data_IF_305396517292
#
_entry.id   IF_305396517292
#
_cell.length_a   1.000
_cell.length_b   1.000
_cell.length_c   1.000
_cell.angle_alpha   90.00
_cell.angle_beta   90.00
_cell.angle_gamma   90.00
#
_symmetry.space_group_name_H-M   'P 1'
#
loop_
_entity.id
_entity.type
_entity.pdbx_description
1 polymer ?
#
# COMPACT_ATOMS: atom_id res chain seq x y z
N UNK A 1 52.03 -19.87 66.12
CA UNK A 1 51.24 -20.53 65.81
C UNK A 1 49.89 -19.76 65.39
N UNK A 2 49.60 -20.09 64.31
CA UNK A 2 48.45 -21.14 63.84
C UNK A 2 47.34 -21.16 64.68
N UNK A 3 45.78 -20.92 64.19
CA UNK A 3 45.21 -21.08 63.23
C UNK A 3 43.91 -20.31 62.69
N UNK A 4 43.76 -19.47 61.42
CA UNK A 4 43.12 -19.58 60.62
C UNK A 4 41.70 -20.29 60.34
N UNK A 5 41.01 -18.58 59.80
CA UNK A 5 39.76 -18.40 58.91
C UNK A 5 38.23 -18.49 60.04
N UNK A 6 37.51 -18.50 59.30
CA UNK A 6 36.77 -17.40 57.97
C UNK A 6 36.12 -16.22 58.51
N UNK A 7 35.59 -14.95 58.21
CA UNK A 7 35.17 -14.54 56.98
C UNK A 7 33.22 -14.89 57.12
N UNK A 8 32.70 -14.08 56.99
CA UNK A 8 32.17 -12.87 56.17
C UNK A 8 30.96 -11.96 56.78
N UNK A 9 31.23 -10.39 57.14
CA UNK A 9 30.62 -9.27 55.90
C UNK A 9 30.09 -9.08 55.12
N UNK A 10 28.93 -7.67 55.67
CA UNK A 10 28.68 -6.32 56.21
C UNK A 10 27.42 -5.91 55.84
N UNK A 11 27.03 -4.80 56.44
CA UNK A 11 26.22 -3.62 55.94
C UNK A 11 24.70 -3.85 55.79
N UNK A 12 23.67 -3.10 56.59
CA UNK A 12 23.79 -2.21 57.42
C UNK A 12 23.36 -0.34 56.46
N UNK A 13 21.76 -0.08 56.40
CA UNK A 13 21.61 1.04 56.69
C UNK A 13 20.52 1.49 57.47
N UNK A 14 20.39 2.96 57.73
CA UNK A 14 19.09 3.20 58.34
C UNK A 14 18.25 4.49 58.08
N UNK A 15 17.02 4.97 58.10
CA UNK A 15 16.01 5.62 59.22
C UNK A 15 16.43 7.47 58.54
N UNK A 16 15.39 8.23 58.53
CA UNK A 16 14.88 8.78 59.29
C UNK A 16 13.11 9.49 58.71
N UNK A 17 12.02 9.98 59.57
CA UNK A 17 11.42 11.51 59.14
C UNK A 17 11.63 12.64 59.18
N UNK A 18 10.90 13.31 58.46
CA UNK A 18 10.37 14.83 58.75
C UNK A 18 9.44 15.73 57.34
N UNK A 19 8.59 16.67 58.04
CA UNK A 19 8.31 17.38 57.99
C UNK A 19 7.74 18.03 56.40
N UNK A 20 6.91 18.38 55.91
CA UNK A 20 6.41 19.38 54.50
C UNK A 20 6.88 21.16 54.69
N UNK A 21 7.33 21.93 53.88
CA UNK A 21 6.97 22.96 53.35
C UNK A 21 6.60 23.30 52.68
N UNK A 22 5.62 24.60 52.59
CA UNK A 22 5.09 25.70 51.56
C UNK A 22 5.72 26.64 51.07
N UNK A 23 6.37 26.95 49.73
CA UNK A 23 6.78 28.21 49.24
C UNK A 23 5.85 27.80 47.99
N UNK A 24 5.37 29.37 47.19
CA UNK A 24 4.77 29.43 46.53
C UNK A 24 4.94 30.37 45.48
N UNK A 25 3.88 30.68 43.78
CA UNK A 25 4.46 31.21 42.52
C UNK A 25 5.54 31.16 41.67
N UNK A 26 5.87 30.80 40.84
CA UNK A 26 4.51 31.58 39.56
C UNK A 26 4.01 30.31 38.83
N UNK A 27 2.88 30.40 38.19
CA UNK A 27 2.38 29.77 36.63
C UNK A 27 2.30 30.55 35.79
N UNK A 28 3.51 30.70 34.86
CA UNK A 28 3.24 31.03 33.10
C UNK A 28 2.43 29.89 32.82
N UNK A 29 1.19 30.23 32.41
CA UNK A 29 0.24 30.11 31.27
C UNK A 29 0.80 30.00 29.73
N UNK A 30 1.70 28.94 29.29
CA UNK A 30 1.98 28.97 28.05
C UNK A 30 0.33 28.58 27.27
N UNK A 31 0.35 28.38 26.34
CA UNK A 31 -0.76 28.14 25.31
C UNK A 31 -0.46 27.04 24.94
N UNK A 32 -0.49 25.65 25.28
CA UNK A 32 -0.20 24.23 24.31
C UNK A 32 -1.43 23.85 23.38
N UNK A 33 -1.19 23.94 22.31
CA UNK A 33 -1.98 23.74 21.12
C UNK A 33 -2.07 22.04 21.28
N UNK A 34 -2.64 21.68 21.95
CA UNK A 34 -3.00 19.98 21.91
C UNK A 34 -4.43 20.02 20.74
N UNK A 35 -3.56 18.90 19.85
CA UNK A 35 -4.32 19.01 18.11
C UNK A 35 -5.30 17.77 18.35
N UNK A 36 -6.02 17.92 19.76
CA UNK A 36 -7.18 16.93 19.50
C UNK A 36 -7.74 16.70 18.10
N UNK A 37 -7.21 15.29 17.56
CA UNK A 37 -8.06 15.10 16.22
C UNK A 37 -9.38 14.89 16.48
N UNK A 38 -10.55 15.31 16.96
CA UNK A 38 -11.85 15.30 16.70
C UNK A 38 -12.36 15.47 15.29
N UNK A 39 -12.20 14.39 14.67
CA UNK A 39 -12.89 13.64 13.86
C UNK A 39 -13.50 12.76 14.37
N UNK A 40 -14.65 12.69 14.26
CA UNK A 40 -15.26 11.31 13.69
C UNK A 40 -15.26 10.44 12.01
N UNK A 41 -13.84 10.16 11.93
CA UNK A 41 -14.03 8.87 11.12
C UNK A 41 -14.41 7.93 10.68
N UNK A 42 -15.43 8.25 9.74
CA UNK A 42 -16.18 6.86 9.66
C UNK A 42 -15.46 5.82 8.81
N UNK A 43 -14.81 6.26 8.28
CA UNK A 43 -13.71 5.23 7.01
C UNK A 43 -12.55 5.00 6.89
N UNK A 44 -11.77 3.74 7.04
CA UNK A 44 -10.58 3.75 7.65
C UNK A 44 -9.74 4.21 6.47
N UNK A 45 -8.71 4.90 6.93
CA UNK A 45 -7.66 5.16 5.61
C UNK A 45 -6.43 4.23 5.47
N UNK A 46 -5.76 3.91 4.74
CA UNK A 46 -4.68 3.33 4.22
C UNK A 46 -3.38 3.90 5.37
N UNK A 47 -2.75 2.62 6.03
CA UNK A 47 -2.02 3.06 7.15
C UNK A 47 -2.94 2.92 8.49
N UNK A 48 -4.19 2.88 8.39
CA UNK A 48 -5.12 2.35 9.86
C UNK A 48 -5.10 1.04 10.21
N UNK A 49 -5.10 0.73 11.01
CA UNK A 49 -5.13 -0.81 11.39
C UNK A 49 -6.32 -1.74 10.72
N UNK A 50 -6.08 -2.82 10.58
CA UNK A 50 -7.50 -3.91 9.75
C UNK A 50 -8.77 -3.17 10.30
N UNK A 51 -10.20 -2.82 9.80
CA UNK A 51 -11.10 -2.43 10.09
C UNK A 51 -11.85 -3.59 10.70
N UNK A 52 -12.20 -3.78 11.73
CA UNK A 52 -12.75 -4.70 12.51
C UNK A 52 -11.79 -6.38 13.05
N UNK A 53 -10.73 -6.32 12.68
CA UNK A 53 -9.43 -6.89 12.92
C UNK A 53 -8.29 -5.77 13.23
N UNK A 54 -7.83 -5.07 13.84
CA UNK A 54 -6.33 -4.77 14.30
C UNK A 54 -5.56 -5.49 14.68
N UNK A 55 -5.67 -6.48 15.42
CA UNK A 55 -4.42 -7.26 15.19
C UNK A 55 -4.81 -9.00 15.46
N UNK A 56 -4.26 -9.70 14.34
CA UNK A 56 -4.76 -11.36 14.43
C UNK A 56 -3.69 -12.19 15.24
N UNK A 57 -3.98 -13.26 15.91
CA UNK A 57 -3.54 -13.73 16.76
C UNK A 57 -3.47 -15.28 16.14
N UNK A 58 -2.13 -16.03 16.16
CA UNK A 58 -1.78 -17.52 15.31
C UNK A 58 -2.43 -18.57 16.48
N UNK A 59 -1.87 -19.74 16.83
CA UNK A 59 -2.58 -20.74 17.13
C UNK A 59 -1.36 -21.48 18.04
N UNK A 60 0.09 -20.22 18.19
CA UNK A 60 0.50 -20.74 19.76
C UNK A 60 0.41 -19.45 20.52
N UNK A 61 -0.85 -18.75 19.81
CA UNK A 61 -0.93 -17.48 20.65
C UNK A 61 0.18 -16.43 20.50
N UNK A 62 0.65 -16.04 19.34
CA UNK A 62 1.71 -15.00 19.06
C UNK A 62 0.55 -13.84 18.69
N UNK A 63 0.92 -12.58 18.79
CA UNK A 63 -0.12 -11.43 18.47
C UNK A 63 0.12 -10.85 17.27
N UNK A 64 -0.28 -10.44 16.23
CA UNK A 64 0.59 -9.18 15.63
C UNK A 64 -0.32 -8.09 14.88
N UNK A 65 -0.03 -7.01 14.56
CA UNK A 65 -0.34 -6.01 14.43
C UNK A 65 -0.68 -6.07 12.92
N UNK A 66 -1.84 -5.42 12.43
CA UNK A 66 -2.54 -5.50 11.00
C UNK A 66 -2.47 -3.83 10.56
N UNK A 67 -2.34 -4.02 9.54
CA UNK A 67 -2.63 -2.55 8.62
C UNK A 67 -3.78 -2.75 7.09
N UNK A 68 -4.30 -1.81 7.40
CA UNK A 68 -5.00 -1.72 5.90
C UNK A 68 -4.03 -0.95 5.08
N UNK A 69 -4.06 -1.43 3.39
CA UNK A 69 -3.17 -0.94 2.38
C UNK A 69 -4.03 -1.00 0.80
N UNK A 70 -4.30 -0.33 0.24
CA UNK A 70 -4.63 -0.42 -1.19
C UNK A 70 -5.55 -1.34 -1.18
N UNK A 71 -6.62 -1.82 0.04
CA UNK A 71 -7.89 -2.57 0.15
C UNK A 71 -7.33 -4.04 0.41
N UNK A 72 -6.31 -4.06 0.70
CA UNK A 72 -5.98 -5.44 1.40
C UNK A 72 -5.20 -5.06 2.51
N UNK A 73 -5.64 -6.19 3.51
CA UNK A 73 -4.91 -6.26 5.03
C UNK A 73 -3.72 -7.17 5.08
N UNK A 74 -2.95 -6.38 5.54
CA UNK A 74 -1.37 -7.11 5.46
C UNK A 74 -1.21 -7.27 7.30
N UNK A 75 -0.31 -8.25 7.64
CA UNK A 75 0.56 -8.51 8.71
C UNK A 75 1.39 -7.65 8.66
N UNK A 76 1.45 -6.07 10.06
CA UNK A 76 2.99 -5.80 9.99
C UNK A 76 3.77 -5.95 10.58
N UNK A 77 4.25 -7.23 11.26
CA UNK A 77 5.00 -8.19 11.95
C UNK A 77 5.51 -9.39 10.90
N UNK A 78 6.51 -10.13 11.02
CA UNK A 78 6.46 -11.36 10.33
C UNK A 78 6.34 -12.17 10.90
N UNK A 79 5.58 -14.06 10.36
CA UNK A 79 5.37 -14.71 11.21
C UNK A 79 6.37 -15.20 12.10
N UNK A 80 6.44 -16.09 13.99
CA UNK A 80 7.54 -16.71 14.49
C UNK A 80 6.99 -17.52 15.08
N UNK A 81 5.66 -18.03 14.37
CA UNK A 81 5.43 -19.54 14.92
C UNK A 81 6.17 -20.92 14.76
N UNK A 82 5.32 -21.33 15.60
CA UNK A 82 6.42 -22.74 15.36
C UNK A 82 8.06 -23.42 15.62
N UNK A 83 8.16 -24.85 16.01
CA UNK A 83 9.36 -25.27 16.84
C UNK A 83 10.43 -24.61 15.69
N UNK A 84 11.75 -24.10 16.57
CA UNK A 84 12.88 -23.56 16.36
C UNK A 84 13.95 -25.08 15.62
N UNK A 85 14.18 -25.12 14.64
CA UNK A 85 15.40 -26.12 13.99
C UNK A 85 16.85 -25.22 14.01
N UNK A 86 17.65 -26.06 13.88
CA UNK A 86 19.20 -24.60 13.38
C UNK A 86 19.62 -24.89 11.84
N UNK A 87 19.53 -23.91 11.14
CA UNK A 87 19.20 -23.34 9.96
C UNK A 87 20.88 -24.07 9.30
N UNK A 88 21.61 -25.00 9.83
CA UNK A 88 22.38 -25.79 8.97
C UNK A 88 22.26 -26.53 7.81
N UNK A 89 23.54 -27.00 7.21
CA UNK A 89 24.12 -27.58 6.30
C UNK A 89 22.83 -29.09 6.29
N UNK A 90 21.82 -29.29 5.81
CA UNK A 90 21.20 -30.59 5.15
C UNK A 90 19.93 -30.55 6.61
N UNK A 91 20.06 -29.43 7.37
CA UNK A 91 18.73 -29.42 8.05
C UNK A 91 17.57 -28.62 7.60
N UNK A 92 16.46 -29.35 7.08
CA UNK A 92 16.03 -28.92 6.75
C UNK A 92 14.74 -28.89 7.05
N UNK A 93 13.35 -28.28 6.84
CA UNK A 93 11.67 -28.35 7.34
C UNK A 93 11.24 -29.38 6.77
N UNK A 94 10.92 -30.49 7.07
CA UNK A 94 10.36 -31.84 6.57
C UNK A 94 9.53 -32.68 7.92
N UNK A 95 9.20 -31.82 9.23
CA UNK A 95 8.33 -32.84 10.05
C UNK A 95 6.91 -31.83 9.85
N UNK A 96 6.24 -32.50 8.89
CA UNK A 96 4.92 -32.61 8.47
C UNK A 96 3.73 -32.65 9.70
N UNK A 97 4.33 -33.12 10.71
CA UNK A 97 3.48 -32.96 11.98
C UNK A 97 3.61 -31.57 12.91
N UNK A 98 4.52 -30.78 12.75
CA UNK A 98 4.88 -29.47 13.45
C UNK A 98 5.02 -28.56 12.47
N UNK A 99 5.14 -27.01 12.96
CA UNK A 99 5.17 -26.23 12.30
C UNK A 99 6.99 -25.84 12.82
N UNK A 100 8.09 -26.32 11.53
CA UNK A 100 9.46 -25.77 11.70
C UNK A 100 10.15 -24.61 11.74
N UNK A 101 10.43 -23.92 11.79
CA UNK A 101 11.41 -22.31 11.89
C UNK A 101 12.79 -22.53 11.96
N UNK A 102 13.41 -21.03 11.36
CA UNK A 102 14.49 -21.18 11.16
C UNK A 102 14.56 -20.21 12.29
N UNK A 103 15.52 -19.51 12.79
CA UNK A 103 16.25 -18.11 14.11
C UNK A 103 17.20 -17.89 12.98
N UNK A 104 17.97 -16.41 12.64
CA UNK A 104 18.86 -15.90 11.88
C UNK A 104 19.91 -16.13 13.07
N UNK A 105 20.77 -16.69 12.35
CA UNK A 105 22.02 -17.09 12.92
C UNK A 105 21.79 -18.11 14.38
N UNK A 106 20.83 -18.97 13.92
CA UNK A 106 20.59 -19.83 14.65
C UNK A 106 20.12 -18.78 16.58
N UNK A 107 19.96 -17.82 16.41
CA UNK A 107 19.69 -17.04 17.77
C UNK A 107 17.94 -16.97 17.51
N UNK A 108 17.42 -17.23 18.81
CA UNK A 108 16.19 -17.03 19.29
C UNK A 108 15.38 -15.62 19.26
N UNK A 109 16.46 -14.76 19.81
CA UNK A 109 16.18 -13.34 19.74
C UNK A 109 16.01 -12.59 19.08
N UNK A 110 16.74 -12.97 17.22
CA UNK A 110 16.53 -12.69 15.98
C UNK A 110 15.02 -13.46 15.15
N UNK A 111 14.51 -14.20 15.84
CA UNK A 111 13.12 -14.53 15.76
C UNK A 111 12.41 -13.74 16.36
N UNK A 112 12.33 -13.34 17.45
CA UNK A 112 11.60 -12.50 18.13
C UNK A 112 11.54 -11.04 17.49
N UNK A 113 12.84 -10.85 17.03
CA UNK A 113 12.79 -9.30 16.29
C UNK A 113 12.41 -8.86 14.93
N UNK A 114 12.61 -10.01 14.49
CA UNK A 114 12.55 -10.07 12.33
C UNK A 114 11.25 -11.38 12.56
N UNK A 115 10.28 -12.22 12.72
CA UNK A 115 10.26 -13.21 12.50
C UNK A 115 11.15 -14.49 12.48
N UNK A 116 10.48 -15.52 12.30
CA UNK A 116 11.19 -16.81 11.90
C UNK A 116 11.44 -16.73 10.17
N UNK A 117 12.00 -17.46 9.78
CA UNK A 117 12.42 -18.06 7.99
C UNK A 117 12.45 -19.39 7.87
N UNK A 118 11.48 -19.47 6.88
CA UNK A 118 10.70 -20.39 6.38
C UNK A 118 10.88 -21.00 5.46
N UNK A 119 11.09 -22.54 4.52
CA UNK A 119 11.32 -23.39 3.30
C UNK A 119 10.04 -23.29 3.01
N UNK A 120 10.15 -22.54 1.93
CA UNK A 120 8.33 -22.70 1.02
C UNK A 120 7.28 -23.57 0.99
N UNK A 121 8.08 -24.77 1.31
CA UNK A 121 6.73 -26.13 1.60
C UNK A 121 6.25 -25.93 3.05
N UNK A 122 7.29 -25.34 3.90
CA UNK A 122 6.86 -25.27 4.94
C UNK A 122 5.67 -24.36 5.71
N UNK A 123 6.02 -22.99 4.70
CA UNK A 123 5.36 -22.38 4.80
C UNK A 123 4.06 -22.35 3.77
N UNK A 124 3.80 -23.05 3.42
CA UNK A 124 2.13 -23.68 2.45
C UNK A 124 1.84 -24.30 2.94
N UNK A 125 1.99 -24.87 4.28
CA UNK A 125 1.30 -26.29 4.86
C UNK A 125 1.58 -27.58 3.65
N UNK A 126 2.82 -27.81 2.64
CA UNK A 126 2.71 -28.45 2.25
C UNK A 126 1.71 -28.69 0.25
N UNK A 127 1.05 -27.34 0.89
CA UNK A 127 0.12 -26.89 -0.03
C UNK A 127 1.01 -26.34 -1.47
N UNK A 128 0.50 -26.52 -2.55
CA UNK A 128 1.13 -25.94 -3.68
C UNK A 128 -0.50 -25.08 -5.00
N UNK A 129 -1.46 -24.69 -3.98
CA UNK A 129 -2.72 -24.02 -4.55
C UNK A 129 -2.33 -22.91 -3.87
N UNK A 130 -2.13 -21.74 -4.94
CA UNK A 130 -1.74 -20.07 -4.71
C UNK A 130 -2.71 -19.63 -3.77
N UNK A 131 -2.67 -18.83 -3.10
CA UNK A 131 -3.92 -18.03 -2.01
C UNK A 131 -4.24 -19.35 -0.55
N UNK A 132 -3.42 -20.37 -0.57
CA UNK A 132 -3.52 -21.34 0.17
C UNK A 132 -3.42 -20.39 1.75
N UNK A 133 -3.94 -20.78 2.98
CA UNK A 133 -3.75 -20.03 4.44
C UNK A 133 -2.35 -20.80 4.50
N UNK A 134 -1.93 -21.51 4.40
CA UNK A 134 -0.47 -21.91 4.97
C UNK A 134 0.12 -22.17 6.41
N UNK A 135 0.51 -21.26 7.21
CA UNK A 135 0.95 -21.46 8.11
C UNK A 135 0.46 -19.73 8.73
N UNK A 136 -0.61 -19.63 8.18
CA UNK A 136 -0.81 -18.66 8.21
C UNK A 136 -2.27 -18.53 9.25
N UNK A 137 -2.45 -17.96 10.37
CA UNK A 137 -3.78 -17.37 10.80
C UNK A 137 -5.14 -17.29 10.09
N UNK A 138 -6.31 -18.58 11.09
CA UNK A 138 -7.40 -18.67 10.63
C UNK A 138 -7.81 -17.28 9.64
N UNK A 139 -8.30 -17.59 8.06
CA UNK A 139 -9.29 -16.48 7.71
C UNK A 139 -8.05 -15.57 6.69
N UNK A 140 -6.82 -15.87 7.29
CA UNK A 140 -5.24 -14.80 6.51
C UNK A 140 -4.93 -16.20 5.65
N UNK A 141 -3.91 -15.47 4.57
CA UNK A 141 -3.17 -16.35 3.39
C UNK A 141 -2.03 -15.98 3.13
N UNK A 142 -1.11 -16.72 2.48
CA UNK A 142 -0.02 -16.57 1.91
C UNK A 142 0.07 -16.02 1.23
N UNK A 143 0.26 -14.49 0.63
CA UNK A 143 0.26 -13.85 -0.39
C UNK A 143 0.46 -13.85 -1.74
N UNK A 144 -0.45 -14.46 -2.83
CA UNK A 144 0.11 -14.53 -4.07
C UNK A 144 0.53 -13.38 -4.40
N UNK A 145 2.06 -13.62 -5.32
CA UNK A 145 2.28 -12.49 -6.23
C UNK A 145 1.54 -11.64 -6.96
N UNK A 146 0.21 -11.67 -7.77
CA UNK A 146 -1.02 -10.62 -8.03
C UNK A 146 -1.24 -9.92 -6.67
N UNK A 147 -0.94 -10.05 -5.38
CA UNK A 147 -1.41 -9.22 -4.59
C UNK A 147 0.02 -8.76 -3.77
N UNK A 148 1.13 -8.86 -3.74
CA UNK A 148 2.57 -8.53 -3.82
C UNK A 148 2.60 -7.40 -4.84
N UNK A 149 2.15 -7.64 -6.03
CA UNK A 149 2.17 -6.56 -7.16
C UNK A 149 1.03 -5.97 -6.76
N UNK A 150 -0.13 -5.95 -6.18
CA UNK A 150 -0.66 -4.72 -5.87
C UNK A 150 -0.65 -3.91 -4.65
N UNK A 151 0.18 -3.89 -3.85
CA UNK A 151 1.05 -3.54 -3.19
C UNK A 151 1.77 -2.40 -3.31
N UNK A 152 2.67 -3.15 -3.97
CA UNK A 152 3.57 -2.61 -5.06
C UNK A 152 3.42 -1.24 -6.01
N UNK A 153 2.37 -1.77 -6.51
CA UNK A 153 1.67 -0.71 -7.18
C UNK A 153 0.72 0.45 -7.01
N UNK A 154 0.23 -0.03 -5.73
CA UNK A 154 -0.13 1.28 -4.82
C UNK A 154 0.40 1.94 -4.57
N UNK A 155 1.47 1.83 -3.84
CA UNK A 155 2.87 2.24 -3.35
C UNK A 155 3.91 3.02 -4.27
N UNK A 156 3.41 2.77 -5.56
CA UNK A 156 4.19 3.62 -6.39
C UNK A 156 5.78 3.34 -6.86
N UNK A 157 6.29 3.49 -7.88
CA UNK A 157 7.67 3.36 -8.65
C UNK A 157 8.64 3.86 -8.04
N UNK A 158 8.57 4.95 -7.25
CA UNK A 158 9.87 5.91 -7.05
C UNK A 158 9.99 5.75 -5.70
N UNK A 159 9.15 6.02 -4.85
CA UNK A 159 9.41 6.16 -3.19
C UNK A 159 8.80 5.00 -2.90
N UNK A 160 8.57 3.48 -3.30
CA UNK A 160 7.51 2.71 -2.60
C UNK A 160 8.62 1.78 -1.55
N UNK A 161 9.75 1.60 -1.96
CA UNK A 161 10.52 1.30 -1.45
C UNK A 161 10.85 1.77 0.29
N UNK A 162 10.76 3.02 0.17
CA UNK A 162 10.90 3.80 1.78
C UNK A 162 9.43 3.88 2.25
N UNK A 163 8.74 4.15 1.66
CA UNK A 163 7.32 4.12 2.20
C UNK A 163 6.62 2.54 3.14
N UNK A 164 7.42 1.12 2.50
CA UNK A 164 7.16 0.09 3.28
C UNK A 164 8.43 -0.38 4.25
N UNK A 165 9.66 0.32 4.09
CA UNK A 165 10.69 -0.09 4.97
C UNK A 165 10.10 0.80 6.23
N UNK A 166 10.53 -0.25 7.34
CA UNK A 166 10.61 0.33 8.67
C UNK A 166 11.69 1.48 9.22
N UNK A 167 11.38 2.62 9.60
CA UNK A 167 12.37 4.00 9.62
C UNK A 167 13.66 3.79 10.26
N UNK A 168 13.39 2.14 11.04
CA UNK A 168 14.68 1.96 12.12
C UNK A 168 15.55 1.74 10.92
N UNK A 169 17.25 2.07 11.07
CA UNK A 169 17.96 2.46 10.64
C UNK A 169 19.40 2.84 11.22
N UNK A 170 20.93 2.78 10.97
CA UNK A 170 22.02 2.91 11.43
C UNK A 170 21.42 4.66 10.57
N UNK A 171 22.36 5.77 11.52
CA UNK A 171 22.09 7.09 10.97
C UNK A 171 20.77 7.78 10.17
N UNK A 172 19.95 7.29 10.78
CA UNK A 172 18.61 7.56 10.36
C UNK A 172 18.28 9.49 10.03
N UNK A 173 18.61 9.49 8.74
CA UNK A 173 17.83 10.95 8.70
C UNK A 173 16.47 11.78 9.79
N UNK A 174 15.82 10.84 9.79
CA UNK A 174 14.78 10.84 10.61
C UNK A 174 15.03 11.17 12.56
N UNK A 175 16.28 10.69 12.44
CA UNK A 175 16.61 10.37 14.12
C UNK A 175 15.30 10.03 15.25
N UNK A 176 15.80 10.10 16.44
CA UNK A 176 15.36 9.67 17.42
C UNK A 176 14.96 8.03 17.08
N UNK A 177 13.98 7.80 17.59
CA UNK A 177 13.76 6.05 17.82
C UNK A 177 14.17 5.33 16.36
N UNK A 178 14.30 5.77 15.26
CA UNK A 178 14.25 5.19 13.66
C UNK A 178 15.92 5.71 14.18
N UNK A 179 16.92 6.37 14.13
CA UNK A 179 17.86 6.51 14.04
C UNK A 179 18.36 5.12 15.15
N UNK A 180 19.22 4.24 14.78
CA UNK A 180 19.26 2.91 15.84
C UNK A 180 19.89 2.02 15.34
N UNK A 181 21.22 1.58 16.13
CA UNK A 181 22.10 0.45 16.03
C UNK A 181 21.44 -1.12 15.71
N UNK A 182 20.72 -1.23 16.77
CA UNK A 182 19.97 -2.40 17.33
C UNK A 182 19.08 -3.02 16.41
N UNK A 183 19.60 -4.25 16.25
CA UNK A 183 18.44 -5.17 15.29
C UNK A 183 17.03 -5.29 15.96
N UNK A 184 15.91 -5.33 15.42
CA UNK A 184 15.54 -5.23 13.98
C UNK A 184 15.90 -4.02 13.57
N UNK A 185 16.80 -3.76 12.09
CA UNK A 185 17.08 -2.45 11.78
C UNK A 185 17.84 -2.27 10.29
N UNK A 186 17.75 -1.78 9.37
CA UNK A 186 18.33 -1.48 8.06
C UNK A 186 19.72 -1.17 8.19
N UNK A 187 20.80 -1.24 7.49
CA UNK A 187 22.35 -0.81 7.14
C UNK A 187 21.93 0.80 6.70
N UNK A 188 22.53 1.48 7.42
CA UNK A 188 23.00 3.06 6.40
C UNK A 188 23.96 2.52 4.97
N UNK A 189 23.71 3.00 3.95
CA UNK A 189 24.62 3.03 2.69
C UNK A 189 26.02 4.13 2.46
N UNK A 190 25.62 4.86 3.68
CA UNK A 190 26.51 5.82 3.32
C UNK A 190 25.90 7.34 2.79
N UNK A 191 24.79 7.64 2.32
CA UNK A 191 24.41 8.38 1.26
C UNK A 191 23.38 9.38 1.69
N UNK A 192 22.69 8.78 3.26
CA UNK A 192 21.69 9.55 3.32
C UNK A 192 20.19 9.01 2.35
N UNK A 193 20.45 8.49 1.76
CA UNK A 193 19.66 8.89 0.20
C UNK A 193 18.48 7.88 0.61
N UNK A 194 18.76 6.65 1.07
CA UNK A 194 17.74 5.21 1.24
C UNK A 194 17.12 4.95 2.72
N UNK A 195 16.24 5.52 3.28
CA UNK A 195 15.94 5.32 4.14
C UNK A 195 14.29 4.39 4.37
N UNK A 196 13.80 4.18 5.63
CA UNK A 196 12.29 3.54 5.58
C UNK A 196 11.85 5.08 6.05
N UNK A 197 10.65 5.76 5.87
CA UNK A 197 9.68 6.24 6.41
C UNK A 197 8.28 5.76 7.58
N UNK A 198 8.09 4.63 6.55
CA UNK A 198 6.92 4.01 7.28
C UNK A 198 6.01 4.43 7.50
N UNK A 199 5.86 5.41 6.23
CA UNK A 199 4.13 5.91 6.37
C UNK A 199 2.65 5.60 5.82
N UNK A 200 2.82 4.14 5.73
CA UNK A 200 1.85 3.12 6.17
C UNK A 200 1.78 2.02 7.03
N UNK A 201 2.76 2.11 8.07
CA UNK A 201 2.74 0.97 8.78
C UNK A 201 3.02 0.11 8.57
N UNK A 202 3.90 -0.42 7.65
CA UNK A 202 4.19 -1.55 6.77
C UNK A 202 5.00 -2.42 7.60
N UNK A 203 6.02 -1.82 8.62
CA UNK A 203 7.25 -1.92 9.15
C UNK A 203 8.11 -3.35 8.57
N UNK A 204 8.52 -3.04 7.27
CA UNK A 204 9.57 -3.64 6.22
C UNK A 204 11.01 -3.97 7.01
N UNK A 205 11.34 -4.93 7.84
CA UNK A 205 12.27 -4.82 8.51
C UNK A 205 13.34 -6.26 7.49
N UNK A 206 14.51 -6.19 7.82
CA UNK A 206 15.88 -6.62 7.21
C UNK A 206 15.78 -7.50 7.98
N UNK A 207 15.57 -8.99 8.02
CA UNK A 207 15.70 -9.85 8.44
C UNK A 207 17.02 -11.43 7.84
N UNK A 208 16.94 -10.71 6.70
CA UNK A 208 17.97 -11.62 6.14
C UNK A 208 17.20 -13.22 5.44
N UNK A 209 18.04 -14.15 5.08
CA UNK A 209 18.06 -15.40 4.67
C UNK A 209 18.63 -16.28 5.20
N UNK A 210 17.97 -17.95 5.29
CA UNK A 210 18.50 -18.87 5.15
C UNK A 210 19.27 -19.18 3.91
N UNK A 211 20.27 -19.67 3.73
CA UNK A 211 20.53 -20.66 1.97
C UNK A 211 20.22 -22.51 2.12
N UNK A 212 19.71 -22.77 1.24
CA UNK A 212 19.14 -24.16 0.68
C UNK A 212 20.41 -25.04 1.55
N UNK A 213 21.94 -24.77 1.48
CA UNK A 213 23.09 -25.54 1.63
C UNK A 213 23.22 -25.29 3.10
N UNK A 214 22.24 -24.56 4.35
CA UNK A 214 23.05 -23.97 5.44
C UNK A 214 23.27 -22.51 4.97
N UNK A 215 23.63 -21.97 6.78
CA UNK A 215 24.24 -20.75 6.64
C UNK A 215 23.35 -19.50 6.37
N UNK A 216 23.33 -18.25 7.33
CA UNK A 216 22.15 -16.98 7.07
C UNK A 216 23.14 -16.27 6.48
N UNK A 217 22.61 -15.12 5.78
CA UNK A 217 23.13 -14.42 5.16
C UNK A 217 22.30 -12.83 5.20
N UNK A 218 22.79 -11.77 4.45
CA UNK A 218 22.21 -10.52 4.63
C UNK A 218 20.93 -9.64 5.48
N UNK A 219 21.15 -10.30 6.88
CA UNK A 219 20.63 -9.17 7.86
C UNK A 219 20.90 -7.81 8.07
N UNK A 220 20.17 -6.49 7.92
CA UNK A 220 19.98 -5.24 8.14
C UNK A 220 20.38 -4.85 7.04
N UNK A 221 20.78 -5.87 5.97
CA UNK A 221 21.38 -5.16 4.25
C UNK A 221 19.63 -5.92 3.27
N UNK A 222 19.06 -7.02 3.50
CA UNK A 222 17.99 -7.38 3.12
C UNK A 222 16.70 -7.73 3.74
N UNK A 223 15.37 -7.64 3.25
CA UNK A 223 14.47 -8.19 3.56
C UNK A 223 13.90 -9.17 2.48
N UNK A 224 13.41 -10.05 2.68
CA UNK A 224 12.92 -11.08 1.83
C UNK A 224 11.34 -12.68 2.32
N UNK A 225 10.30 -11.69 1.70
CA UNK A 225 9.26 -12.98 2.20
C UNK A 225 9.11 -13.84 0.62
N UNK A 226 8.25 -15.13 0.87
CA UNK A 226 7.78 -15.85 0.23
C UNK A 226 6.47 -15.37 -0.55
N UNK A 227 6.23 -15.88 -1.73
CA UNK A 227 4.80 -15.93 -2.27
C UNK A 227 4.45 -16.91 -2.48
N UNK A 228 2.72 -17.53 -2.60
CA UNK A 228 2.63 -18.50 -2.57
C UNK A 228 2.35 -19.06 -3.70
N UNK A 229 2.96 -18.23 -5.12
CA UNK A 229 3.14 -18.62 -6.27
C UNK A 229 4.09 -19.50 -6.74
N UNK A 230 4.01 -20.41 -6.92
CA UNK A 230 4.82 -21.60 -7.47
C UNK A 230 4.98 -21.16 -8.94
N UNK A 231 6.28 -21.05 -9.07
CA UNK A 231 7.45 -21.25 -10.46
C UNK A 231 7.41 -22.39 -11.44
N UNK A 232 8.11 -23.35 -10.55
CA UNK A 232 8.48 -24.77 -11.09
C UNK A 232 8.23 -25.22 -9.72
N UNK A 233 9.02 -26.47 -9.82
CA UNK A 233 9.02 -27.85 -8.84
C UNK A 233 10.06 -27.66 -7.87
N UNK A 234 11.50 -26.48 -8.54
CA UNK A 234 12.23 -26.29 -7.13
C UNK A 234 12.08 -24.87 -6.52
N UNK A 235 11.64 -24.08 -7.86
CA UNK A 235 11.09 -22.63 -7.56
C UNK A 235 9.93 -22.00 -7.26
N UNK A 236 10.37 -21.07 -5.79
CA UNK A 236 8.81 -20.24 -6.08
C UNK A 236 8.99 -19.03 -6.46
N UNK A 237 8.28 -17.93 -6.59
CA UNK A 237 8.39 -16.45 -6.10
C UNK A 237 8.84 -16.16 -4.84
N UNK A 238 9.36 -14.81 -4.81
CA UNK A 238 9.78 -14.28 -3.39
C UNK A 238 9.78 -12.47 -3.91
N UNK A 239 9.80 -12.09 -2.87
CA UNK A 239 9.37 -10.61 -2.81
C UNK A 239 10.89 -10.23 -1.87
N UNK A 240 11.80 -9.41 -1.99
CA UNK A 240 12.43 -8.87 -1.30
C UNK A 240 12.64 -7.24 -1.89
N UNK A 241 13.34 -6.83 -0.72
CA UNK A 241 13.44 -5.13 -0.37
C UNK A 241 15.16 -4.80 0.05
N UNK A 242 15.56 -4.26 -0.61
CA UNK A 242 17.38 -3.97 -0.48
C UNK A 242 17.18 -2.58 0.67
N UNK A 243 18.03 -2.28 1.44
CA UNK A 243 18.68 -1.06 2.39
C UNK A 243 18.93 -0.37 1.09
N UNK A 244 19.56 -0.20 0.63
CA UNK A 244 20.18 1.01 -0.86
C UNK A 244 19.17 0.99 -1.91
N UNK A 245 18.50 0.98 -1.64
CA UNK A 245 17.20 1.01 -2.85
C UNK A 245 15.84 1.66 -2.15
N UNK A 246 15.43 2.88 -3.13
CA UNK A 246 13.84 3.29 -2.70
C UNK A 246 12.71 3.14 -4.25
N UNK A 247 12.97 2.51 -4.64
CA UNK A 247 12.45 2.37 -5.66
C UNK A 247 11.21 1.04 -5.27
N UNK A 248 10.96 0.32 -6.70
CA UNK A 248 9.97 -0.74 -6.14
C UNK A 248 10.61 -2.03 -5.52
N UNK A 249 10.02 -2.94 -4.32
CA UNK A 249 10.50 -4.27 -4.40
C UNK A 249 10.99 -5.01 -5.10
N UNK A 250 11.70 -6.02 -5.40
CA UNK A 250 11.89 -6.84 -6.60
C UNK A 250 11.22 -7.94 -6.30
N UNK A 251 10.37 -8.86 -7.53
CA UNK A 251 9.50 -10.06 -7.60
C UNK A 251 10.71 -10.57 -8.37
N UNK A 252 11.24 -12.20 -7.89
CA UNK A 252 11.92 -12.88 -8.51
C UNK A 252 11.72 -14.64 -7.82
N UNK A 253 12.68 -15.30 -8.63
CA UNK A 253 12.43 -16.53 -8.00
C UNK A 253 13.51 -17.21 -7.72
N UNK A 254 13.55 -18.18 -6.93
CA UNK A 254 14.32 -19.22 -6.00
C UNK A 254 14.17 -20.52 -5.78
N UNK A 255 15.26 -21.05 -5.03
CA UNK A 255 14.94 -22.54 -4.71
C UNK A 255 13.99 -22.32 -3.36
N UNK A 256 13.03 -23.56 -3.68
CA UNK A 256 12.41 -23.73 -2.33
C UNK A 256 12.86 -23.79 -1.09
N UNK A 257 14.06 -24.26 -1.32
CA UNK A 257 15.08 -24.88 -0.01
C UNK A 257 15.39 -23.80 1.14
N UNK A 258 15.84 -22.33 0.12
CA UNK A 258 15.99 -21.12 1.06
C UNK A 258 14.95 -20.98 1.98
N UNK A 259 15.45 -20.25 2.91
CA UNK A 259 14.86 -19.79 4.53
C UNK A 259 14.44 -18.15 4.11
N UNK A 260 12.85 -17.96 3.76
CA UNK A 260 13.15 -16.94 3.95
C UNK A 260 11.77 -15.86 4.93
N UNK A 261 11.05 -15.10 5.79
CA UNK A 261 9.74 -14.66 6.15
C UNK A 261 8.99 -14.97 5.52
N UNK A 262 8.05 -14.68 6.56
CA UNK A 262 6.60 -15.35 5.90
C UNK A 262 5.59 -14.02 6.49
N UNK A 263 4.86 -13.68 5.51
CA UNK A 263 3.76 -12.26 6.53
C UNK A 263 2.48 -12.74 5.47
N UNK A 264 1.20 -12.48 6.54
CA UNK A 264 -0.08 -12.64 5.84
C UNK A 264 -0.50 -11.51 5.55
N UNK A 265 -1.49 -11.90 4.19
CA UNK A 265 -2.50 -11.22 3.73
C UNK A 265 -3.80 -11.66 3.64
N UNK A 266 -4.77 -10.30 3.70
CA UNK A 266 -6.07 -10.75 3.80
C UNK A 266 -6.95 -10.04 2.94
N UNK A 267 -7.94 -10.07 1.71
CA UNK A 267 -8.43 -9.37 1.09
C UNK A 267 -9.59 -8.22 1.71
N UNK A 268 -9.60 -6.87 2.04
CA UNK A 268 -10.40 -6.10 2.96
C UNK A 268 -11.81 -6.32 1.97
N UNK A 269 -12.68 -7.03 2.30
CA UNK A 269 -14.11 -6.75 1.53
C UNK A 269 -14.99 -6.33 2.82
N UNK A 270 -15.25 -4.48 2.53
CA UNK A 270 -16.29 -3.79 3.80
C UNK A 270 -17.62 -4.59 3.72
N UNK A 271 -17.78 -4.79 4.92
CA UNK A 271 -19.18 -5.23 5.01
C UNK A 271 -20.55 -4.05 4.58
N UNK A 272 -21.34 -4.15 4.06
CA UNK A 272 -22.28 -3.89 3.86
C UNK A 272 -23.76 -3.94 4.65
N UNK A 273 -23.42 -3.08 5.25
CA UNK A 273 -23.99 -2.19 6.54
C UNK A 273 -25.15 -2.09 6.26
N UNK A 274 -25.93 -2.29 5.28
CA UNK A 274 -27.58 -1.83 5.08
C UNK A 274 -28.41 -2.49 4.11
N UNK A 275 -29.42 -3.80 4.69
CA UNK A 275 -30.31 -4.30 3.67
C UNK A 275 -31.32 -3.21 4.06
N UNK A 276 -31.57 -1.92 3.31
CA UNK A 276 -32.71 -1.08 3.28
C UNK A 276 -33.89 -1.72 3.12
N UNK A 277 -34.51 -2.17 3.69
CA UNK A 277 -36.25 -2.82 2.96
C UNK A 277 -37.39 -1.57 2.95
N UNK A 278 -37.51 -0.80 2.10
CA UNK A 278 -37.85 -0.06 1.50
C UNK A 278 -39.34 0.00 0.93
N UNK A 279 -40.75 -0.39 2.14
CA UNK A 279 -42.19 0.02 2.10
C UNK A 279 -42.75 1.21 2.16
N UNK A 280 -43.60 1.62 1.73
CA UNK A 280 -44.94 2.61 2.21
C UNK A 280 -44.07 4.36 2.25
N UNK A 281 -43.39 4.63 0.96
CA UNK A 281 -42.83 6.15 0.87
C UNK A 281 -43.68 6.51 -0.59
N UNK A 282 -44.12 7.10 -0.83
CA UNK A 282 -44.66 8.36 -2.14
C UNK A 282 -44.60 9.66 -2.67
N UNK A 283 -43.84 9.71 -3.60
CA UNK A 283 -43.37 11.43 -4.16
C UNK A 283 -43.96 11.57 -4.66
N UNK A 284 -44.98 12.85 -5.33
CA UNK A 284 -45.61 13.36 -6.09
C UNK A 284 -44.73 13.89 -7.30
N UNK A 285 -45.16 14.11 -8.69
CA UNK A 285 -43.98 14.37 -9.80
C UNK A 285 -44.01 15.94 -9.89
N UNK A 286 -42.65 16.67 -9.82
CA UNK A 286 -42.54 17.63 -10.77
C UNK A 286 -41.14 18.14 -10.88
N UNK A 287 -41.15 18.46 -12.51
CA UNK A 287 -40.10 18.26 -13.76
C UNK A 287 -38.76 18.99 -12.55
N UNK A 288 -38.42 19.96 -11.86
CA UNK A 288 -37.49 21.42 -12.14
C UNK A 288 -36.65 21.20 -10.58
N UNK A 289 -37.08 20.55 -9.85
CA UNK A 289 -35.97 20.67 -8.57
C UNK A 289 -34.56 19.88 -8.10
N UNK A 290 -33.65 20.55 -8.43
CA UNK A 290 -32.31 20.59 -8.14
C UNK A 290 -32.01 20.69 -6.70
N UNK A 291 -31.28 19.23 -6.38
CA UNK A 291 -30.85 19.00 -4.82
C UNK A 291 -29.76 18.97 -4.36
N UNK A 292 -28.97 20.00 -3.09
CA UNK A 292 -27.55 20.05 -2.86
C UNK A 292 -26.99 18.53 -2.33
N UNK A 293 -25.62 18.79 -2.14
CA UNK A 293 -24.75 17.80 -2.34
C UNK A 293 -24.66 16.94 -0.58
N UNK A 294 -25.84 17.82 0.13
CA UNK A 294 -25.73 16.99 1.40
C UNK A 294 -26.95 16.05 1.54
N UNK A 295 -28.22 15.96 0.67
CA UNK A 295 -29.38 15.44 0.27
C UNK A 295 -29.45 13.67 0.36
N UNK A 296 -29.92 13.19 1.56
CA UNK A 296 -30.22 11.52 1.43
C UNK A 296 -31.27 11.26 0.45
N UNK A 297 -31.62 10.22 -0.30
CA UNK A 297 -32.05 10.27 -1.37
C UNK A 297 -32.43 8.31 -0.56
N UNK A 298 -33.79 8.30 -1.27
CA UNK A 298 -34.40 6.99 -1.35
C UNK A 298 -34.97 6.91 -2.39
N UNK A 299 -34.64 5.13 -2.80
CA UNK A 299 -34.98 5.20 -4.54
C UNK A 299 -36.40 3.78 -4.37
N UNK A 300 -37.25 3.58 -5.33
CA UNK A 300 -38.74 2.72 -4.71
C UNK A 300 -38.06 1.99 -6.10
N UNK A 301 -38.89 0.44 -6.23
CA UNK A 301 -39.25 -0.09 -6.71
C UNK A 301 -38.38 -0.66 -8.14
N UNK A 302 -37.08 -0.98 -7.42
CA UNK A 302 -36.21 -1.85 -8.29
C UNK A 302 -36.66 -3.46 -8.04
N UNK A 303 -36.00 -4.45 -9.06
CA UNK A 303 -36.46 -5.90 -8.95
C UNK A 303 -35.23 -6.52 -9.73
N UNK A 304 -34.46 -7.06 -8.67
CA UNK A 304 -33.22 -8.16 -9.60
C UNK A 304 -33.80 -9.36 -9.99
N UNK A 305 -33.41 -10.17 -11.03
CA UNK A 305 -34.02 -11.53 -11.51
C UNK A 305 -32.80 -12.15 -10.34
N UNK A 306 -33.64 -13.27 -10.37
CA UNK A 306 -32.45 -14.59 -10.03
C UNK A 306 -31.56 -15.52 -10.53
N UNK A 307 -30.28 -14.87 -9.99
CA UNK A 307 -28.80 -14.74 -10.89
C UNK A 307 -27.97 -13.52 -11.21
N UNK A 308 -28.91 -12.42 -11.57
CA UNK A 308 -28.49 -11.15 -11.40
C UNK A 308 -27.91 -10.38 -10.38
N UNK A 309 -27.15 -9.40 -10.07
CA UNK A 309 -26.32 -8.55 -9.21
C UNK A 309 -26.45 -7.09 -9.60
N UNK A 310 -26.27 -6.40 -8.34
CA UNK A 310 -26.29 -4.75 -8.47
C UNK A 310 -25.35 -4.26 -7.47
N UNK A 311 -24.13 -3.85 -8.43
CA UNK A 311 -23.38 -2.84 -7.43
C UNK A 311 -23.45 -1.34 -7.78
N UNK A 312 -23.83 -1.01 -6.81
CA UNK A 312 -24.35 1.03 -6.76
C UNK A 312 -22.96 1.41 -5.90
N UNK A 313 -21.76 1.71 -6.29
CA UNK A 313 -20.59 2.37 -6.08
C UNK A 313 -20.83 3.53 -5.96
N UNK A 314 -20.53 4.52 -5.48
CA UNK A 314 -20.74 6.05 -5.00
C UNK A 314 -18.94 6.73 -4.72
N UNK A 315 -18.47 6.91 -5.37
CA UNK A 315 -17.66 7.72 -4.82
C UNK A 315 -18.17 9.00 -4.32
N UNK A 316 -16.86 9.87 -3.66
CA UNK A 316 -17.35 10.89 -2.85
C UNK A 316 -18.28 11.99 -3.52
N UNK A 317 -20.00 12.16 -3.54
CA UNK A 317 -21.16 13.20 -3.21
C UNK A 317 -21.15 13.06 -4.82
N UNK A 318 -21.71 11.84 -5.49
CA UNK A 318 -22.76 11.70 -6.58
C UNK A 318 -23.68 11.10 -6.66
N UNK A 319 -24.76 11.53 -7.96
CA UNK A 319 -26.21 10.57 -7.66
C UNK A 319 -26.09 9.92 -9.00
N UNK A 320 -26.70 9.07 -9.08
CA UNK A 320 -26.86 7.78 -10.06
C UNK A 320 -28.37 7.79 -10.26
N UNK A 321 -28.60 7.89 -11.27
CA UNK A 321 -30.45 7.97 -11.68
C UNK A 321 -30.63 6.90 -12.94
N UNK A 322 -31.43 6.54 -12.75
CA UNK A 322 -32.46 5.40 -13.68
C UNK A 322 -33.72 5.87 -13.87
N UNK A 323 -34.04 5.35 -14.99
CA UNK A 323 -35.45 5.53 -15.38
C UNK A 323 -36.26 4.92 -15.14
N UNK A 324 -37.63 5.09 -14.73
CA UNK A 324 -38.37 3.89 -14.48
C UNK A 324 -38.59 3.20 -15.79
N UNK A 325 -39.11 1.64 -15.56
CA UNK A 325 -38.48 0.57 -16.86
C UNK A 325 -37.05 0.04 -17.39
N UNK A 326 -36.02 0.89 -16.53
CA UNK A 326 -34.66 0.04 -16.75
C UNK A 326 -34.60 -1.18 -16.61
N UNK A 327 -34.12 -1.94 -17.43
CA UNK A 327 -34.21 -3.93 -17.09
C UNK A 327 -32.84 -4.00 -17.06
N UNK A 328 -31.75 -4.39 -16.83
CA UNK A 328 -30.42 -5.33 -16.73
C UNK A 328 -30.82 -6.76 -17.01
N UNK A 329 -30.38 -7.13 -18.40
CA UNK A 329 -30.95 -8.55 -18.36
C UNK A 329 -29.65 -9.49 -18.56
N UNK A 330 -29.72 -10.92 -18.35
CA UNK A 330 -28.70 -11.57 -18.24
C UNK A 330 -27.23 -11.36 -19.07
N UNK A 331 -26.52 -11.55 -18.51
CA UNK A 331 -25.11 -11.04 -18.88
C UNK A 331 -25.14 -9.62 -19.30
N UNK A 332 -25.74 -8.66 -19.24
CA UNK A 332 -25.54 -6.72 -19.04
C UNK A 332 -24.89 -6.92 -17.77
N UNK A 333 -24.29 -5.66 -18.28
CA UNK A 333 -23.50 -4.33 -16.88
C UNK A 333 -23.98 -3.26 -17.28
N UNK A 334 -23.90 -2.43 -16.36
CA UNK A 334 -24.20 -1.14 -16.58
C UNK A 334 -22.79 -0.04 -15.33
N UNK A 335 -22.71 0.72 -15.75
CA UNK A 335 -21.44 1.49 -16.01
C UNK A 335 -21.68 2.62 -16.00
N UNK A 336 -21.73 3.97 -15.07
CA UNK A 336 -21.87 5.33 -14.83
C UNK A 336 -20.23 6.04 -14.54
N UNK A 337 -20.23 7.06 -15.02
CA UNK A 337 -19.14 8.17 -14.53
C UNK A 337 -19.98 9.22 -14.28
N UNK A 338 -19.02 10.04 -13.20
CA UNK A 338 -19.26 11.04 -12.63
C UNK A 338 -18.36 12.31 -13.40
N UNK A 339 -19.25 13.47 -13.92
CA UNK A 339 -18.29 14.72 -14.13
C UNK A 339 -18.76 16.04 -12.68
N UNK A 340 -17.36 16.05 -12.51
CA UNK A 340 -17.55 17.03 -11.50
C UNK A 340 -17.49 18.42 -12.37
N UNK A 341 -17.45 19.25 -13.18
CA UNK A 341 -17.42 20.30 -13.99
C UNK A 341 -19.04 20.78 -14.37
N UNK A 342 -19.78 20.09 -13.86
CA UNK A 342 -21.38 20.15 -13.67
C UNK A 342 -21.97 20.14 -15.44
N UNK A 343 -21.65 20.33 -16.33
CA UNK A 343 -21.95 20.27 -17.97
C UNK A 343 -23.12 19.78 -17.90
N UNK A 344 -23.33 18.51 -16.89
CA UNK A 344 -24.63 17.69 -17.69
C UNK A 344 -26.52 17.87 -17.62
N UNK A 345 -26.49 19.58 -17.51
CA UNK A 345 -27.51 20.07 -17.82
C UNK A 345 -27.54 20.45 -19.28
N UNK A 346 -26.63 20.72 -20.14
CA UNK A 346 -26.67 20.70 -20.95
C UNK A 346 -26.62 19.47 -22.13
N UNK A 347 -27.98 19.43 -22.92
CA UNK A 347 -27.97 18.29 -23.55
C UNK A 347 -27.01 18.41 -24.67
N UNK A 348 -25.66 17.86 -24.75
CA UNK A 348 -24.84 17.71 -26.07
C UNK A 348 -25.74 16.74 -27.48
N UNK A 349 -26.03 17.31 -28.62
CA UNK A 349 -26.72 16.93 -29.79
C UNK A 349 -26.45 15.37 -29.56
N UNK A 350 -27.89 14.71 -29.95
CA UNK A 350 -27.44 13.28 -30.25
C UNK A 350 -27.00 12.35 -31.41
N UNK A 351 -25.82 11.93 -31.89
CA UNK A 351 -25.19 11.78 -33.09
C UNK A 351 -25.69 9.74 -32.91
N UNK A 352 -26.25 9.34 -34.17
CA UNK A 352 -26.65 8.16 -34.19
C UNK A 352 -25.32 7.15 -34.61
N UNK A 353 -25.64 5.88 -33.68
CA UNK A 353 -24.57 4.30 -33.59
C UNK A 353 -24.90 4.04 -35.14
N UNK A 354 -23.95 4.04 -36.08
CA UNK A 354 -24.03 3.00 -37.29
C UNK A 354 -22.89 1.84 -36.74
N UNK A 355 -22.69 0.72 -36.59
CA UNK A 355 -22.04 0.21 -35.86
C UNK A 355 -21.04 -1.02 -37.50
N UNK A 356 -20.15 -0.99 -36.76
CA UNK A 356 -19.28 -2.37 -38.00
C UNK A 356 -18.66 -3.42 -36.65
N UNK A 357 -17.82 -4.34 -37.58
CA UNK A 357 -18.32 -5.73 -37.04
C UNK A 357 -16.40 -6.37 -36.58
N UNK A 358 -15.98 -6.71 -35.32
CA UNK A 358 -15.21 -8.11 -35.03
C UNK A 358 -13.95 -7.91 -34.86
N UNK A 359 -13.29 -8.71 -34.54
CA UNK A 359 -12.15 -9.94 -34.81
C UNK A 359 -11.00 -8.84 -34.38
N UNK A 360 -10.25 -9.27 -32.66
CA UNK A 360 -9.07 -9.70 -33.03
C UNK A 360 -7.72 -9.24 -32.10
N UNK A 361 -7.15 -9.74 -31.45
CA UNK A 361 -5.82 -10.00 -30.60
C UNK A 361 -4.77 -8.97 -30.22
N UNK A 362 -4.13 -8.99 -29.02
CA UNK A 362 -3.08 -8.90 -28.45
C UNK A 362 -2.16 -7.38 -27.96
N UNK A 363 -1.44 -7.75 -27.18
CA UNK A 363 -0.25 -7.20 -26.79
C UNK A 363 -0.15 -6.05 -26.13
N UNK A 364 0.03 -5.86 -24.68
CA UNK A 364 0.84 -5.35 -23.66
C UNK A 364 2.31 -4.89 -24.39
N UNK A 365 2.22 -3.97 -25.17
CA UNK A 365 4.07 -3.53 -25.34
C UNK A 365 3.97 -2.41 -24.21
N UNK A 366 5.42 -3.38 -23.59
CA UNK A 366 6.45 -1.78 -22.67
C UNK A 366 6.58 -1.12 -23.61
N UNK A 367 6.64 0.44 -23.54
CA UNK A 367 7.28 1.37 -23.81
C UNK A 367 8.59 1.38 -23.44
N UNK A 368 9.14 1.08 -24.70
CA UNK A 368 10.88 1.39 -24.73
C UNK A 368 11.31 2.34 -24.59
N UNK A 369 12.79 3.40 -24.35
CA UNK A 369 13.10 4.36 -23.86
C UNK A 369 13.06 5.41 -24.47
N UNK A 370 12.63 5.48 -26.03
CA UNK A 370 12.61 5.96 -27.37
C UNK A 370 11.56 7.21 -27.19
N UNK A 371 10.01 6.97 -26.17
CA UNK A 371 9.47 7.89 -26.09
C UNK A 371 9.60 9.59 -25.97
N UNK A 372 10.55 9.81 -24.67
CA UNK A 372 10.99 11.37 -24.63
C UNK A 372 12.04 11.86 -25.79
N UNK A 373 12.92 11.17 -26.69
CA UNK A 373 13.37 11.87 -27.92
C UNK A 373 12.79 13.16 -28.37
N UNK A 374 11.70 13.48 -28.67
CA UNK A 374 11.03 14.10 -28.90
C UNK A 374 9.89 15.43 -28.11
N UNK A 375 10.13 14.82 -27.02
CA UNK A 375 9.51 16.14 -25.98
C UNK A 375 9.96 17.11 -24.85
N UNK A 376 9.67 18.39 -25.29
CA UNK A 376 10.21 19.09 -23.95
C UNK A 376 9.29 19.86 -23.62
N UNK A 377 9.59 20.27 -22.26
CA UNK A 377 8.87 20.86 -21.60
C UNK A 377 9.06 22.33 -20.80
N UNK A 378 9.12 23.51 -21.14
CA UNK A 378 10.37 24.78 -20.64
C UNK A 378 9.18 26.01 -20.49
N UNK A 379 9.31 26.52 -19.63
CA UNK A 379 10.61 26.63 -18.67
C UNK A 379 10.13 25.35 -17.36
N UNK A 380 10.99 25.05 -16.78
CA UNK A 380 10.91 23.92 -15.90
C UNK A 380 11.83 24.19 -15.28
N UNK A 381 12.01 24.82 -13.56
CA UNK A 381 10.80 24.64 -13.16
C UNK A 381 10.17 26.77 -14.14
N UNK A 382 8.72 26.54 -13.39
CA UNK A 382 7.90 27.86 -14.41
C UNK A 382 7.98 28.99 -12.98
N UNK A 383 7.39 29.93 -13.52
CA UNK A 383 6.77 30.86 -13.08
C UNK A 383 5.11 31.18 -13.40
N UNK A 384 4.51 30.18 -14.10
CA UNK A 384 3.04 30.32 -14.40
C UNK A 384 2.79 29.81 -15.95
N UNK A 385 3.56 30.28 -16.90
CA UNK A 385 3.67 29.69 -18.54
C UNK A 385 4.25 28.46 -18.21
N UNK A 386 3.82 27.31 -19.17
CA UNK A 386 4.78 25.97 -19.67
C UNK A 386 4.39 25.84 -20.92
N UNK A 387 5.88 26.07 -21.81
CA UNK A 387 5.32 25.24 -23.43
C UNK A 387 5.89 23.99 -23.35
N UNK A 388 5.00 23.14 -23.87
CA UNK A 388 5.06 21.52 -24.30
C UNK A 388 5.84 21.72 -25.99
N UNK A 389 6.89 21.13 -25.77
CA UNK A 389 7.52 21.01 -27.65
C UNK A 389 7.57 19.70 -27.90
N UNK A 390 6.55 19.15 -28.65
CA UNK A 390 6.58 17.99 -29.57
C UNK A 390 7.54 18.10 -31.04
N UNK A 391 8.49 17.36 -30.79
CA UNK A 391 9.61 17.65 -31.98
C UNK A 391 9.99 16.28 -33.05
N UNK A 392 8.72 15.54 -33.18
CA UNK A 392 8.70 14.52 -33.98
C UNK A 392 7.65 14.04 -34.38
N UNK A 393 6.88 14.75 -34.56
CA UNK A 393 5.02 14.55 -34.89
C UNK A 393 4.94 14.62 -35.90
N UNK A 394 5.11 13.75 -36.85
CA UNK A 394 4.36 13.36 -38.17
C UNK A 394 3.04 12.18 -37.82
N UNK A 395 2.20 12.91 -36.97
CA UNK A 395 1.21 11.70 -36.07
C UNK A 395 -0.21 12.50 -37.04
N UNK A 396 -0.52 11.41 -37.27
CA UNK A 396 -2.15 11.41 -37.86
C UNK A 396 -2.88 11.46 -36.53
N UNK A 397 -2.86 10.73 -35.38
CA UNK A 397 -3.45 10.67 -34.62
C UNK A 397 -3.69 11.96 -33.61
N UNK A 398 -4.63 11.87 -32.67
CA UNK A 398 -5.19 13.04 -31.69
C UNK A 398 -4.11 12.52 -30.07
N UNK A 399 -3.52 13.59 -29.88
CA UNK A 399 -2.94 13.50 -28.56
C UNK A 399 -3.35 14.29 -27.26
N UNK A 400 -3.56 13.66 -26.82
CA UNK A 400 -4.54 13.88 -25.07
C UNK A 400 -3.73 14.49 -23.98
N UNK A 401 -3.60 15.72 -23.41
CA UNK A 401 -2.62 15.96 -22.27
C UNK A 401 -3.75 16.56 -21.19
N UNK A 402 -3.25 16.09 -19.62
CA UNK A 402 -3.61 15.98 -18.91
C UNK A 402 -2.46 16.57 -17.94
N UNK A 403 -2.70 18.14 -16.91
CA UNK A 403 -1.49 18.98 -16.07
C UNK A 403 -2.70 18.27 -14.73
N UNK A 404 -2.07 17.45 -13.65
CA UNK A 404 -2.65 17.59 -12.54
C UNK A 404 -1.69 17.84 -11.80
N UNK A 405 -2.28 18.52 -9.72
CA UNK A 405 -1.48 18.51 -8.96
C UNK A 405 -1.06 17.81 -8.06
N UNK A 406 -0.06 17.37 -6.58
CA UNK A 406 0.00 16.06 -6.32
C UNK A 406 -0.82 15.58 -5.99
N UNK A 407 -2.44 15.84 -5.62
CA UNK A 407 -3.55 15.64 -4.93
C UNK A 407 -4.13 14.56 -6.21
N UNK A 408 -4.02 14.61 -7.66
CA UNK A 408 -4.47 13.80 -8.63
C UNK A 408 -5.28 14.97 -8.96
N UNK A 409 -5.98 16.16 -8.53
CA UNK A 409 -6.71 17.03 -9.13
C UNK A 409 -5.91 17.53 -10.70
N UNK A 410 -7.14 17.18 -11.25
CA UNK A 410 -6.88 17.45 -12.91
C UNK A 410 -7.11 19.37 -12.94
N UNK A 411 -5.47 19.79 -12.55
CA UNK A 411 -5.57 21.42 -13.23
C UNK A 411 -5.97 22.14 -14.62
N UNK A 412 -5.48 20.97 -15.71
CA UNK A 412 -5.85 21.36 -17.18
C UNK A 412 -6.02 20.49 -17.94
N UNK A 413 -6.67 19.66 -18.65
CA UNK A 413 -7.23 18.93 -20.06
C UNK A 413 -6.88 19.45 -21.39
N UNK A 414 -6.17 19.27 -22.67
CA UNK A 414 -6.81 19.87 -24.06
C UNK A 414 -6.27 18.19 -24.69
N UNK A 415 -6.96 18.44 -25.76
CA UNK A 415 -6.80 17.55 -27.11
C UNK A 415 -6.37 17.92 -27.66
N UNK A 416 -5.07 17.86 -28.10
CA UNK A 416 -4.27 18.47 -29.23
C UNK A 416 -4.02 17.78 -30.72
N UNK A 417 -4.25 18.61 -31.95
CA UNK A 417 -3.89 18.37 -33.08
C UNK A 417 -3.20 19.27 -34.06
N UNK A 418 -2.00 18.75 -34.97
CA UNK A 418 -1.58 20.10 -35.66
C UNK A 418 0.02 20.23 -34.83
N UNK A 419 0.19 21.70 -34.60
CA UNK A 419 1.24 22.64 -33.67
C UNK A 419 2.38 21.60 -33.13
N UNK A 420 3.34 21.91 -33.33
CA UNK A 420 4.36 21.23 -33.04
C UNK A 420 4.76 21.97 -31.29
N UNK A 421 4.07 23.30 -30.93
CA UNK A 421 4.23 23.47 -29.69
C UNK A 421 2.83 24.27 -29.11
N UNK A 422 2.52 24.36 -27.70
CA UNK A 422 1.79 24.56 -26.90
C UNK A 422 1.86 24.81 -25.80
N UNK A 423 0.85 26.02 -25.16
CA UNK A 423 1.32 26.61 -24.03
C UNK A 423 0.02 26.20 -22.95
N UNK A 424 0.76 26.19 -21.74
CA UNK A 424 -0.23 25.25 -20.35
C UNK A 424 0.11 26.81 -19.37
N UNK A 425 -1.20 27.32 -19.01
CA UNK A 425 -0.93 28.66 -18.11
C UNK A 425 -1.29 28.20 -16.15
N UNK A 426 -0.41 27.84 -15.39
CA UNK A 426 -0.33 27.58 -14.19
C UNK A 426 -0.07 28.83 -13.57
N UNK A 427 0.01 30.11 -13.79
CA UNK A 427 -0.06 31.70 -13.37
C UNK A 427 -1.15 31.20 -12.49
N UNK A 428 -2.55 30.90 -12.24
CA UNK A 428 -3.27 30.96 -11.15
C UNK A 428 -3.29 29.97 -10.23
N UNK A 429 -2.87 29.22 -10.42
CA UNK A 429 -2.57 27.82 -9.86
C UNK A 429 -1.20 28.37 -8.22
N UNK A 430 -0.94 27.31 -7.50
CA UNK A 430 -0.31 27.52 -5.97
C UNK A 430 1.07 27.37 -6.49
N UNK A 431 2.25 27.64 -6.07
CA UNK A 431 3.65 27.41 -6.01
C UNK A 431 3.69 26.02 -5.70
N UNK A 432 4.56 24.58 -6.10
CA UNK A 432 4.28 23.55 -6.11
C UNK A 432 4.75 22.56 -7.25
N UNK A 433 4.61 21.02 -6.66
CA UNK A 433 4.60 20.38 -7.75
C UNK A 433 3.46 19.54 -8.60
N UNK A 434 3.45 20.24 -10.17
CA UNK A 434 2.22 19.30 -10.49
C UNK A 434 2.59 18.36 -12.04
N UNK A 435 2.00 17.56 -12.17
CA UNK A 435 2.43 16.35 -13.45
C UNK A 435 1.41 16.44 -14.34
N UNK A 436 2.27 16.39 -15.57
CA UNK A 436 1.87 16.19 -16.89
C UNK A 436 1.76 14.82 -17.60
N UNK A 437 0.58 14.58 -17.84
CA UNK A 437 0.21 12.77 -18.51
C UNK A 437 -0.08 13.29 -20.30
N UNK A 438 0.55 12.88 -20.91
CA UNK A 438 0.73 12.92 -21.98
C UNK A 438 0.38 11.51 -23.07
N UNK A 439 -0.52 11.41 -23.60
CA UNK A 439 -1.26 9.87 -24.07
C UNK A 439 -1.35 10.34 -25.78
N UNK A 440 -0.85 9.56 -26.37
CA UNK A 440 -0.55 9.49 -27.83
C UNK A 440 -0.69 7.83 -28.75
N UNK A 441 -1.85 7.64 -29.39
CA UNK A 441 -1.72 6.32 -29.78
C UNK A 441 -1.69 5.05 -28.78
N UNK A 442 -2.71 4.91 -27.85
CA UNK A 442 -2.64 4.28 -26.80
C UNK A 442 -1.24 4.53 -25.76
N UNK A 443 -0.27 5.20 -25.96
CA UNK A 443 1.01 5.56 -25.42
C UNK A 443 0.88 6.31 -23.96
N UNK A 444 1.37 5.81 -22.96
CA UNK A 444 1.25 7.14 -22.20
C UNK A 444 2.64 7.53 -21.35
N UNK A 445 2.94 8.85 -21.44
CA UNK A 445 3.91 9.38 -20.75
C UNK A 445 3.50 10.15 -19.48
N UNK A 446 4.64 10.56 -18.42
CA UNK A 446 4.59 11.49 -17.49
C UNK A 446 5.52 12.09 -17.42
N UNK A 447 5.41 13.61 -16.97
CA UNK A 447 6.40 14.60 -16.96
C UNK A 447 6.15 15.06 -14.94
N UNK A 448 7.29 15.67 -14.37
CA UNK A 448 6.97 16.40 -13.77
C UNK A 448 7.66 17.97 -14.21
N UNK A 449 6.29 18.56 -13.40
CA UNK A 449 6.09 20.06 -13.39
C UNK A 449 6.42 20.53 -12.08
N UNK A 450 7.60 22.09 -12.30
CA UNK A 450 7.76 22.87 -10.85
C UNK A 450 7.04 24.33 -11.00
N UNK A 451 6.10 24.74 -10.35
CA UNK A 451 6.02 26.18 -10.24
C UNK A 451 6.44 26.71 -9.22
N UNK A 452 6.98 27.81 -9.21
CA UNK A 452 7.78 28.37 -8.25
C UNK A 452 6.60 30.10 -7.90
#
# INVERSE_FOLDING_TARGET
MKTIHLLIIILVYSSFLCTSVTYGQSFSASMQVEKTKTQNRSDPEDGDPCPGQPTVTDSEGNVYNTVLIGGQCWMAENLNIGTMICGGYGMDQLNNGIIEKYCYNDDPNLCDANGGLYQWREMMDYSNEPGAQGICPDGWHIPTTDEWLQLRDYVGPVNGGQILKSCRQIDSPLGGDCDTNEHPRWNDDGTGLYYGIDDLNFSALPGGNRYMYGGFYNLGTQAYWWSSSEHNTYHSAYWSMGYNVNGLPNLANWYKEDGYSVRCVKTYTPEIIKTLNLNDISIPPDPDDCFAASSQITVSDFTVANGGSVTLVTGHSGKILLQEGTVVQNGGYLRAWIDVAGNYCDQPESMLATGMQDESLQQTFKLSERSQAGLKLYPNPTTGLITLEITDAETSGSISVQIFGIRGETIQQAILSGSHNYIFDLSGQAAGVYFLRLMMDGQVAFVKLIKQ
#
